data_IF_129623309278
#
_entry.id   IF_129623309278
#
_cell.length_a   1.000
_cell.length_b   1.000
_cell.length_c   1.000
_cell.angle_alpha   90.00
_cell.angle_beta   90.00
_cell.angle_gamma   90.00
#
_symmetry.space_group_name_H-M   'P 1'
#
loop_
_entity.id
_entity.type
_entity.pdbx_description
1 polymer ?
#
# COMPACT_ATOMS: atom_id res chain seq x y z
N UNK A 1 -9.52 23.15 16.38
CA UNK A 1 -8.01 22.36 16.95
C UNK A 1 -7.77 21.04 16.33
N UNK A 2 -8.38 20.89 15.31
CA UNK A 2 -8.06 19.23 14.76
C UNK A 2 -7.30 19.11 13.61
N UNK A 3 -6.21 20.02 13.20
CA UNK A 3 -5.72 19.99 12.12
C UNK A 3 -4.32 19.40 12.11
N UNK A 4 -4.20 17.51 12.36
CA UNK A 4 -2.89 17.23 12.18
C UNK A 4 -2.98 15.64 12.60
N UNK A 5 -4.32 15.00 12.81
CA UNK A 5 -4.74 14.03 12.55
C UNK A 5 -5.61 13.15 11.34
N UNK A 6 -5.73 14.25 10.29
CA UNK A 6 -6.29 13.61 9.06
C UNK A 6 -5.57 13.19 8.33
N UNK A 7 -3.95 13.35 8.01
CA UNK A 7 -3.41 13.37 7.71
C UNK A 7 -3.07 11.54 7.86
N UNK A 8 -2.07 11.15 8.57
CA UNK A 8 -2.49 9.75 9.04
C UNK A 8 -3.98 8.97 8.91
N UNK A 9 -4.64 9.39 8.96
CA UNK A 9 -6.00 8.77 8.28
C UNK A 9 -6.05 8.55 7.33
N UNK A 10 -5.68 9.50 6.48
CA UNK A 10 -5.57 8.93 5.26
C UNK A 10 -4.59 8.29 4.24
N UNK A 11 -2.99 8.31 5.08
CA UNK A 11 -2.55 7.38 4.66
C UNK A 11 -2.73 6.08 4.98
N UNK A 12 -3.61 5.96 5.93
CA UNK A 12 -4.17 4.30 6.55
C UNK A 12 -5.39 3.77 5.66
N UNK A 13 -5.99 4.78 4.97
CA UNK A 13 -7.14 4.19 4.15
C UNK A 13 -6.67 3.59 2.77
N UNK A 14 -5.57 4.88 2.23
CA UNK A 14 -4.78 4.38 0.97
C UNK A 14 -3.65 3.12 1.00
N UNK A 15 -3.48 3.31 2.41
CA UNK A 15 -2.53 1.70 2.41
C UNK A 15 -3.35 0.63 2.41
N UNK A 16 -4.98 0.59 2.98
CA UNK A 16 -5.80 -0.20 2.66
C UNK A 16 -6.50 -0.57 1.46
N UNK A 17 -6.46 0.60 0.45
CA UNK A 17 -6.86 -0.09 -0.72
C UNK A 17 -5.85 -0.28 -1.85
N UNK A 18 -4.74 0.10 -1.81
CA UNK A 18 -3.53 0.22 -2.38
C UNK A 18 -2.87 -1.48 -1.66
N UNK A 19 -2.80 -2.57 -0.62
CA UNK A 19 -3.10 -3.63 -0.21
C UNK A 19 -4.47 -4.59 -0.83
N UNK A 20 -5.78 -3.87 -0.91
CA UNK A 20 -6.85 -4.66 -1.28
C UNK A 20 -6.54 -4.38 -2.84
N UNK A 21 -6.09 -3.68 -3.19
CA UNK A 21 -5.88 -3.80 -5.01
C UNK A 21 -5.04 -4.80 -5.45
N UNK A 22 -3.63 -4.49 -4.58
CA UNK A 22 -2.47 -5.34 -5.07
C UNK A 22 -3.43 -6.90 -4.62
N UNK A 23 -3.60 -6.93 -3.68
CA UNK A 23 -4.32 -8.28 -3.16
C UNK A 23 -5.08 -8.89 -3.88
N UNK A 24 -5.86 -8.17 -5.00
CA UNK A 24 -7.19 -8.62 -5.84
C UNK A 24 -6.45 -8.91 -7.02
N UNK A 25 -4.99 -8.20 -7.51
CA UNK A 25 -3.95 -8.89 -8.36
C UNK A 25 -4.00 -10.14 -8.78
N UNK A 26 -3.76 -10.99 -9.65
CA UNK A 26 -3.37 -12.09 -10.23
C UNK A 26 -1.66 -12.08 -9.74
N UNK A 27 -1.32 -13.80 -9.63
CA UNK A 27 0.39 -13.51 -9.01
C UNK A 27 1.07 -13.05 -10.18
N UNK A 28 0.58 -13.36 -11.63
CA UNK A 28 1.36 -12.86 -12.63
C UNK A 28 1.50 -11.31 -13.20
N UNK A 29 0.47 -10.69 -12.69
CA UNK A 29 0.55 -9.35 -12.50
C UNK A 29 1.26 -8.73 -11.73
N UNK A 30 1.26 -9.09 -10.31
CA UNK A 30 2.41 -8.84 -9.51
C UNK A 30 3.37 -8.83 -9.96
N UNK A 31 4.06 -10.32 -10.48
CA UNK A 31 5.44 -10.44 -11.23
C UNK A 31 5.53 -9.63 -11.72
N UNK A 32 5.15 -8.96 -13.08
CA UNK A 32 4.85 -8.57 -14.13
C UNK A 32 5.50 -6.73 -13.49
N UNK A 33 4.82 -6.37 -12.49
CA UNK A 33 5.71 -5.31 -11.83
C UNK A 33 7.00 -5.66 -10.48
N UNK A 34 7.36 -6.86 -10.40
CA UNK A 34 8.24 -7.28 -9.91
C UNK A 34 7.83 -7.25 -8.54
N UNK A 35 6.84 -7.39 -8.07
CA UNK A 35 6.23 -7.90 -6.40
C UNK A 35 5.59 -9.25 -6.10
N UNK A 36 6.39 -9.74 -5.29
CA UNK A 36 5.21 -10.87 -4.63
C UNK A 36 4.34 -10.64 -3.90
N UNK A 37 3.29 -11.40 -3.99
CA UNK A 37 2.31 -11.46 -3.16
C UNK A 37 2.38 -11.17 -1.83
N UNK A 38 3.57 -12.42 -1.01
CA UNK A 38 4.18 -11.97 0.38
C UNK A 38 4.82 -10.47 0.66
N UNK A 39 5.12 -9.86 -0.74
CA UNK A 39 5.88 -8.31 -0.03
C UNK A 39 4.88 -7.21 -0.61
N UNK A 40 3.90 -7.70 -0.48
CA UNK A 40 2.69 -6.56 -0.94
C UNK A 40 2.86 -5.41 0.25
N UNK A 41 2.71 -6.38 1.82
CA UNK A 41 2.65 -5.71 3.22
C UNK A 41 4.24 -4.57 2.66
N UNK A 42 4.87 -5.54 3.09
CA UNK A 42 6.47 -4.77 2.68
C UNK A 42 6.63 -3.31 2.17
N UNK A 43 5.86 -3.67 0.79
CA UNK A 43 5.96 -2.72 -0.40
C UNK A 43 5.52 -1.53 -0.31
N UNK A 44 4.21 -2.05 0.47
CA UNK A 44 3.12 -0.27 0.72
C UNK A 44 3.73 -0.08 1.93
N UNK A 45 4.57 -0.95 2.77
CA UNK A 45 5.52 -0.01 4.30
C UNK A 45 6.20 0.62 3.53
N UNK A 46 6.92 0.52 3.01
CA UNK A 46 8.31 0.87 2.42
C UNK A 46 8.09 1.84 1.43
N UNK A 47 7.28 1.98 0.81
CA UNK A 47 6.78 3.62 -0.57
C UNK A 47 6.43 4.23 0.13
N UNK A 48 5.47 4.22 1.33
CA UNK A 48 5.36 5.17 2.61
C UNK A 48 6.78 6.13 2.84
N UNK A 49 7.97 4.95 2.97
CA UNK A 49 9.50 5.72 3.50
C UNK A 49 10.08 6.83 2.60
N UNK A 50 9.63 6.62 1.54
CA UNK A 50 10.97 6.75 0.35
C UNK A 50 10.12 8.30 -0.02
N UNK A 51 9.06 8.70 0.28
CA UNK A 51 8.69 9.88 0.10
C UNK A 51 8.67 11.28 1.33
#
# INVERSE_FOLDING_TARGET
>A
MFNSFTTRLRQYRDHRKTVSLLSSMDDRQLSDIGVNRGDIELVVRRGRLAF
#
